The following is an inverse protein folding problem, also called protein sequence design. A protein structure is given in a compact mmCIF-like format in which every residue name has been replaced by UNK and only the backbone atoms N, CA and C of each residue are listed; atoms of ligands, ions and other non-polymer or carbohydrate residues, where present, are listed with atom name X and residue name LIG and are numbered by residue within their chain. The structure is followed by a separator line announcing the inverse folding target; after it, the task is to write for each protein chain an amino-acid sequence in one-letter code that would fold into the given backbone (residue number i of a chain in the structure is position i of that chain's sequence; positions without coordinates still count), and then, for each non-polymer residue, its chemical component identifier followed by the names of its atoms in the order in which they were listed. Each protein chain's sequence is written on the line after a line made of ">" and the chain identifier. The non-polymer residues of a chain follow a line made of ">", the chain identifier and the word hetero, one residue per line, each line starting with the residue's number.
data_IF_776517752573
#
_entry.id   IF_776517752573
#
_cell.length_a   1.000
_cell.length_b   1.000
_cell.length_c   1.000
_cell.angle_alpha   90.00
_cell.angle_beta   90.00
_cell.angle_gamma   90.00
#
_symmetry.space_group_name_H-M   'P 1'
#
loop_
_entity.id
_entity.type
_entity.pdbx_description
1 polymer ?
#
# COMPACT_ATOMS: atom_id res chain seq x y z
N UNK A 1 -40.04 9.15 1.12
CA UNK A 1 -39.80 7.75 0.95
C UNK A 1 -38.04 7.18 1.04
N UNK A 2 -37.80 6.39 2.10
CA UNK A 2 -36.92 5.87 2.73
C UNK A 2 -36.63 4.85 2.26
N UNK A 3 -34.87 4.44 2.85
CA UNK A 3 -34.47 3.01 2.58
C UNK A 3 -35.69 2.16 2.62
N UNK A 4 -35.52 1.34 1.88
CA UNK A 4 -36.00 -0.21 1.89
C UNK A 4 -35.59 -0.99 3.13
N UNK A 5 -36.06 -2.00 3.94
CA UNK A 5 -35.64 -2.94 5.03
C UNK A 5 -33.97 -3.53 4.71
N UNK A 6 -34.00 -3.84 4.10
CA UNK A 6 -32.94 -4.57 3.42
C UNK A 6 -31.83 -3.36 2.92
N UNK A 7 -31.95 -1.98 2.32
CA UNK A 7 -31.07 -1.40 2.20
C UNK A 7 -30.32 -0.97 3.53
N UNK A 8 -31.21 -0.59 5.05
CA UNK A 8 -31.20 0.13 5.99
C UNK A 8 -30.54 -1.20 6.52
N UNK A 9 -30.21 -2.33 6.30
CA UNK A 9 -29.93 -2.86 7.26
C UNK A 9 -28.43 -3.57 6.89
N UNK A 10 -28.12 -3.61 5.44
CA UNK A 10 -26.85 -3.29 4.28
C UNK A 10 -26.36 -2.38 5.19
N UNK A 11 -26.50 -0.49 4.92
CA UNK A 11 -25.80 0.36 6.00
C UNK A 11 -26.24 0.21 6.73
N UNK A 12 -26.42 -0.38 7.55
CA UNK A 12 -25.93 -0.39 9.33
C UNK A 12 -25.04 -1.70 9.52
N UNK A 13 -24.84 -2.64 8.96
CA UNK A 13 -24.22 -3.52 8.94
C UNK A 13 -22.35 -2.76 8.21
N UNK A 14 -22.51 -2.64 7.41
CA UNK A 14 -21.12 -2.19 6.79
C UNK A 14 -20.69 -1.02 7.88
N UNK A 15 -21.59 -0.24 8.56
CA UNK A 15 -21.21 1.08 8.93
C UNK A 15 -20.55 0.61 10.57
N UNK A 16 -21.26 -0.65 10.49
CA UNK A 16 -20.89 -1.36 12.14
C UNK A 16 -19.49 -2.05 12.03
N UNK A 17 -19.39 -3.12 10.94
CA UNK A 17 -18.27 -4.15 11.01
C UNK A 17 -17.41 -3.33 10.13
N UNK A 18 -17.41 -2.54 9.26
CA UNK A 18 -16.70 -2.36 8.39
C UNK A 18 -16.00 -0.92 8.57
N UNK A 19 -17.02 0.30 8.91
CA UNK A 19 -16.08 1.54 9.39
C UNK A 19 -16.17 2.28 10.75
N UNK A 20 -16.39 0.76 11.68
CA UNK A 20 -16.03 1.04 13.20
C UNK A 20 -17.10 2.00 14.03
N UNK A 21 -18.35 2.23 13.23
CA UNK A 21 -19.55 2.76 13.63
C UNK A 21 -20.17 2.84 14.94
N UNK A 22 -20.09 3.27 16.26
CA UNK A 22 -20.58 2.65 17.34
C UNK A 22 -22.28 2.62 17.08
N UNK A 23 -23.19 1.90 17.23
CA UNK A 23 -24.51 1.54 17.50
C UNK A 23 -25.04 2.40 17.82
N UNK A 24 -24.79 3.59 18.65
CA UNK A 24 -25.79 4.03 19.84
C UNK A 24 -26.50 5.00 19.37
N UNK A 25 -26.77 5.85 17.84
CA UNK A 25 -27.63 6.69 17.37
C UNK A 25 -27.52 6.84 15.84
N UNK A 26 -27.70 5.83 15.04
CA UNK A 26 -27.96 6.72 13.61
C UNK A 26 -29.00 6.78 12.87
N UNK A 27 -28.74 8.03 12.23
CA UNK A 27 -29.97 8.78 11.52
C UNK A 27 -29.63 8.79 9.79
N UNK A 28 -30.54 8.13 9.01
CA UNK A 28 -30.10 7.85 7.49
C UNK A 28 -31.26 9.13 7.02
N UNK A 29 -30.77 9.58 6.19
CA UNK A 29 -31.32 11.20 5.25
C UNK A 29 -31.14 10.74 3.83
N UNK A 30 -31.77 11.33 3.53
CA UNK A 30 -31.68 11.04 2.05
C UNK A 30 -30.57 12.53 1.30
N UNK A 31 -29.72 12.21 0.60
CA UNK A 31 -28.64 12.87 0.66
C UNK A 31 -28.83 13.57 -0.89
N UNK A 32 -27.66 14.91 -1.30
CA UNK A 32 -27.63 15.37 -2.22
C UNK A 32 -27.20 14.37 -3.57
N UNK A 33 -28.14 13.44 -4.51
CA UNK A 33 -27.34 12.11 -5.30
C UNK A 33 -28.83 11.21 -5.57
N UNK A 34 -28.84 10.55 -6.41
CA UNK A 34 -29.05 9.60 -6.57
C UNK A 34 -28.57 8.33 -5.97
N UNK A 35 -29.32 7.70 -5.12
CA UNK A 35 -28.56 6.87 -3.89
C UNK A 35 -28.06 7.17 -3.07
N UNK A 36 -27.74 8.24 -2.88
CA UNK A 36 -26.79 9.30 -1.92
C UNK A 36 -28.10 8.93 -0.78
N UNK A 37 -27.17 8.75 0.86
CA UNK A 37 -27.77 8.72 2.04
C UNK A 37 -26.49 9.74 2.80
N UNK A 38 -26.75 10.70 3.76
CA UNK A 38 -26.26 10.93 5.13
C UNK A 38 -26.79 10.48 6.37
N UNK A 39 -25.67 9.54 7.10
CA UNK A 39 -26.25 8.98 7.87
C UNK A 39 -24.77 10.01 9.52
N UNK A 40 -25.90 9.79 9.89
CA UNK A 40 -25.39 11.05 11.60
C UNK A 40 -24.80 9.19 12.30
N UNK A 41 -24.34 9.50 12.75
CA UNK A 41 -23.34 8.36 14.32
C UNK A 41 -23.03 9.60 15.20
N UNK A 42 -23.97 10.11 16.09
CA UNK A 42 -23.43 11.01 16.72
C UNK A 42 -22.91 12.50 16.60
N UNK A 43 -21.80 12.65 16.55
CA UNK A 43 -21.11 13.63 15.88
C UNK A 43 -20.91 13.51 14.70
N UNK A 44 -20.82 12.43 14.28
CA UNK A 44 -20.10 11.88 12.97
C UNK A 44 -21.23 12.10 11.97
N UNK A 45 -20.92 12.34 10.68
CA UNK A 45 -21.18 12.85 9.55
C UNK A 45 -20.81 11.89 8.31
N UNK A 46 -21.24 11.25 8.05
CA UNK A 46 -21.11 10.14 6.88
C UNK A 46 -21.68 10.20 5.62
N UNK A 47 -21.37 10.27 4.09
CA UNK A 47 -22.42 10.15 3.05
C UNK A 47 -21.95 8.67 2.70
N UNK A 48 -23.23 8.08 2.70
CA UNK A 48 -23.07 6.29 1.88
C UNK A 48 -23.77 6.72 0.79
N UNK A 49 -23.09 5.75 -0.40
CA UNK A 49 -23.97 5.59 -1.96
C UNK A 49 -23.96 4.12 -2.02
N UNK A 50 -25.26 3.70 -2.53
CA UNK A 50 -25.69 2.70 -2.60
C UNK A 50 -25.50 2.32 -4.37
N UNK A 51 -25.20 1.17 -4.58
CA UNK A 51 -25.59 0.87 -5.85
C UNK A 51 -26.03 -0.67 -6.24
N UNK A 52 -26.95 -0.81 -6.59
CA UNK A 52 -27.57 -2.55 -6.57
C UNK A 52 -28.33 -2.75 -5.49
N UNK A 53 -28.34 -2.02 -4.63
CA UNK A 53 -28.74 -2.09 -3.48
C UNK A 53 -28.27 -2.33 -2.09
N UNK A 54 -26.81 -2.21 -2.63
CA UNK A 54 -25.92 -2.43 -1.75
C UNK A 54 -24.80 -1.41 -1.26
N UNK A 55 -24.45 -1.22 -0.23
CA UNK A 55 -23.23 -0.39 -0.04
C UNK A 55 -22.02 -0.56 -0.67
N UNK A 56 -22.11 0.38 -1.70
CA UNK A 56 -20.94 1.08 -2.90
C UNK A 56 -19.46 1.63 -2.20
N UNK A 57 -20.00 3.12 -1.68
CA UNK A 57 -19.23 3.61 -0.95
C UNK A 57 -19.66 4.17 0.42
N UNK A 58 -18.34 4.73 1.25
CA UNK A 58 -18.80 5.44 2.71
C UNK A 58 -18.03 6.07 2.61
N UNK A 59 -18.02 7.83 2.88
CA UNK A 59 -17.69 8.91 3.24
C UNK A 59 -17.54 9.29 4.28
N UNK A 60 -16.29 9.56 4.94
CA UNK A 60 -15.81 10.72 5.88
C UNK A 60 -15.45 11.78 5.36
N UNK A 61 -15.90 13.09 5.56
CA UNK A 61 -15.81 14.05 4.70
C UNK A 61 -15.47 13.62 3.39
N UNK A 62 -13.65 13.78 2.85
CA UNK A 62 -13.59 13.51 1.70
C UNK A 62 -12.37 12.43 1.54
N UNK A 63 -12.77 11.51 2.90
CA UNK A 63 -11.90 10.56 2.82
C UNK A 63 -13.10 9.16 2.89
N UNK A 64 -12.54 8.03 1.81
CA UNK A 64 -13.08 6.96 1.85
C UNK A 64 -13.06 6.22 2.70
N UNK A 65 -13.73 5.54 3.54
CA UNK A 65 -13.72 4.92 4.76
C UNK A 65 -14.03 3.08 4.02
N UNK A 66 -15.05 3.11 3.48
CA UNK A 66 -15.62 1.89 2.72
C UNK A 66 -15.77 1.67 1.13
N UNK A 67 -15.18 1.14 0.46
CA UNK A 67 -14.05 -0.02 0.89
C UNK A 67 -13.31 0.79 1.50
N UNK A 68 -12.45 -0.03 2.69
CA UNK A 68 -11.37 0.43 2.90
C UNK A 68 -10.53 0.45 1.62
N UNK A 69 -9.99 1.94 1.27
CA UNK A 69 -8.76 2.03 0.17
C UNK A 69 -7.66 1.22 0.91
N UNK A 70 -7.65 0.18 0.06
CA UNK A 70 -5.91 -0.31 0.30
C UNK A 70 -4.79 0.60 0.04
N UNK A 71 -3.85 1.11 1.27
CA UNK A 71 -2.92 1.46 1.27
C UNK A 71 -1.71 1.03 0.72
N UNK A 72 -0.79 0.49 -0.28
CA UNK A 72 0.29 0.23 -0.78
C UNK A 72 1.23 0.73 0.13
N UNK A 73 1.89 0.24 1.36
CA UNK A 73 2.66 0.47 2.09
C UNK A 73 4.39 0.68 1.49
N UNK A 74 4.15 0.51 0.48
CA UNK A 74 6.06 0.35 -0.14
C UNK A 74 5.81 2.25 -0.91
N UNK A 75 4.24 2.09 -1.65
CA UNK A 75 4.32 3.82 -1.92
C UNK A 75 4.13 4.79 -0.86
N UNK A 76 3.29 4.08 -0.14
CA UNK A 76 3.34 5.34 1.00
C UNK A 76 4.41 5.84 1.33
N UNK A 77 5.64 4.53 1.67
CA UNK A 77 6.77 4.95 2.25
C UNK A 77 7.84 5.80 1.43
N UNK A 78 8.23 7.04 2.41
CA UNK A 78 9.24 8.12 1.43
C UNK A 78 10.22 8.03 1.28
N UNK A 79 10.58 7.94 0.20
CA UNK A 79 11.77 7.71 -1.04
C UNK A 79 13.01 8.43 -0.29
N UNK A 80 13.83 7.89 -0.03
CA UNK A 80 14.92 8.55 0.22
C UNK A 80 16.09 8.48 -0.71
N UNK A 81 17.21 9.37 -0.71
CA UNK A 81 18.21 8.97 -1.56
C UNK A 81 19.59 8.85 -0.65
N UNK A 82 21.06 8.17 -1.55
CA UNK A 82 22.02 8.81 -0.71
C UNK A 82 23.42 8.59 -1.98
N UNK A 83 24.36 9.16 -1.88
CA UNK A 83 25.31 9.10 -3.03
C UNK A 83 26.27 7.90 -3.00
N UNK A 84 26.43 7.11 -4.02
CA UNK A 84 27.20 6.04 -4.25
C UNK A 84 28.47 6.75 -4.57
N UNK A 85 29.33 6.42 -3.96
CA UNK A 85 30.85 6.77 -3.98
C UNK A 85 31.88 5.50 -4.49
N UNK A 86 33.01 6.10 -5.37
CA UNK A 86 34.05 5.28 -6.21
C UNK A 86 34.78 3.99 -4.85
N UNK A 87 34.92 3.25 -4.99
CA UNK A 87 36.01 2.19 -3.74
C UNK A 87 36.97 3.25 -3.44
N UNK A 88 37.72 3.90 -3.66
CA UNK A 88 38.06 4.66 -2.73
C UNK A 88 37.37 6.02 -1.78
N UNK A 89 35.94 6.08 -2.24
CA UNK A 89 35.20 6.87 -1.31
C UNK A 89 35.60 8.38 -1.70
N UNK A 90 36.01 8.56 -2.54
CA UNK A 90 36.49 10.00 -3.03
C UNK A 90 35.65 10.44 -3.72
N UNK A 91 34.96 9.91 -4.69
CA UNK A 91 34.32 10.39 -5.99
C UNK A 91 33.11 10.25 -5.39
N UNK A 92 32.03 10.77 -6.12
CA UNK A 92 30.45 10.51 -6.59
C UNK A 92 30.51 9.75 -8.08
N UNK A 93 30.36 8.52 -7.73
CA UNK A 93 30.28 8.28 -8.95
C UNK A 93 28.28 7.71 -9.03
N UNK A 94 27.17 7.88 -8.59
CA UNK A 94 25.91 7.78 -9.19
C UNK A 94 25.07 8.09 -7.85
N UNK A 95 24.02 7.88 -7.62
CA UNK A 95 22.63 7.92 -7.01
C UNK A 95 22.18 6.77 -6.71
N UNK A 96 21.65 6.11 -5.11
CA UNK A 96 21.16 5.08 -4.74
C UNK A 96 19.85 5.69 -4.24
N UNK A 97 18.38 5.08 -4.11
CA UNK A 97 17.40 4.92 -3.78
C UNK A 97 17.01 4.18 -2.33
N UNK A 98 16.13 4.36 -1.50
CA UNK A 98 15.72 3.58 -0.60
C UNK A 98 14.55 3.96 0.33
N UNK A 99 13.90 3.21 0.69
CA UNK A 99 12.81 3.46 1.31
C UNK A 99 12.70 2.39 2.50
N UNK A 100 12.28 2.91 4.14
CA UNK A 100 11.98 2.33 5.20
C UNK A 100 10.89 1.57 5.30
N UNK A 101 10.66 0.59 5.73
CA UNK A 101 9.32 -0.02 6.64
C UNK A 101 9.36 -1.36 6.98
N UNK A 102 8.19 -1.34 7.97
CA UNK A 102 8.62 -2.27 9.44
C UNK A 102 8.33 -3.62 7.93
N UNK A 103 9.17 -4.84 9.07
CA UNK A 103 9.23 -6.28 8.25
C UNK A 103 7.59 -6.80 8.35
N UNK A 104 6.89 -6.37 9.27
CA UNK A 104 5.21 -6.81 9.08
C UNK A 104 4.67 -6.12 7.69
N UNK A 105 4.85 -4.68 7.72
CA UNK A 105 4.28 -4.27 6.74
C UNK A 105 4.62 -4.67 5.52
N UNK A 106 6.26 -5.11 5.37
CA UNK A 106 6.56 -5.62 4.18
C UNK A 106 5.86 -7.54 4.40
N UNK A 107 5.58 -8.00 5.10
CA UNK A 107 4.92 -9.49 5.20
C UNK A 107 3.27 -9.30 4.65
N UNK A 108 2.87 -7.72 4.73
CA UNK A 108 1.35 -7.62 4.56
C UNK A 108 1.72 -7.54 2.90
N UNK A 109 2.50 -6.93 2.50
CA UNK A 109 2.42 -6.37 1.02
C UNK A 109 1.79 -6.94 -0.05
N UNK A 110 0.70 -6.73 -0.73
CA UNK A 110 0.17 -7.64 -1.46
C UNK A 110 1.10 -8.14 -2.93
N UNK A 111 0.69 -9.22 -3.68
CA UNK A 111 1.17 -9.20 -4.74
C UNK A 111 1.12 -8.19 -6.27
N UNK A 112 0.43 -7.52 -5.84
CA UNK A 112 -0.29 -6.61 -6.46
C UNK A 112 0.71 -4.80 -6.46
N UNK A 113 0.48 -4.78 -5.03
CA UNK A 113 1.37 -4.13 -4.30
C UNK A 113 3.19 -3.66 -4.80
N UNK A 114 3.79 -4.91 -4.48
CA UNK A 114 4.72 -5.25 -4.82
C UNK A 114 5.00 -4.88 -6.82
N UNK A 115 4.10 -5.56 -7.16
CA UNK A 115 4.13 -5.30 -8.76
C UNK A 115 4.07 -4.00 -9.30
N UNK A 116 3.14 -2.69 -8.21
CA UNK A 116 2.68 -1.54 -8.34
C UNK A 116 3.80 -0.43 -8.23
N UNK A 117 4.70 -0.81 -7.33
CA UNK A 117 5.81 0.09 -6.41
C UNK A 117 7.13 -0.57 -7.68
N UNK A 118 7.66 -1.94 -8.16
CA UNK A 118 8.29 -2.27 -8.59
C UNK A 118 7.98 -1.44 -10.44
N UNK A 119 6.98 -1.01 -10.94
CA UNK A 119 6.51 -0.17 -12.24
C UNK A 119 6.65 1.10 -11.67
N UNK A 120 6.29 1.29 -10.94
CA UNK A 120 6.08 2.97 -10.78
C UNK A 120 7.47 3.81 -10.15
N UNK A 121 7.91 2.79 -8.72
CA UNK A 121 8.77 3.43 -8.01
C UNK A 121 10.40 3.24 -8.67
N UNK A 122 10.56 1.68 -9.00
CA UNK A 122 11.70 1.39 -9.43
C UNK A 122 12.40 1.45 -10.89
N UNK A 123 11.31 0.90 -11.29
CA UNK A 123 11.64 1.06 -13.29
C UNK A 123 11.79 2.40 -13.49
N UNK A 124 12.89 2.44 -14.60
CA UNK A 124 13.54 3.71 -15.10
C UNK A 124 13.86 5.04 -14.01
N UNK A 125 13.51 4.30 -13.13
CA UNK A 125 14.07 5.39 -11.48
C UNK A 125 15.60 6.17 -12.18
N UNK A 126 16.99 5.25 -12.77
CA UNK A 126 17.84 6.11 -12.96
C UNK A 126 18.88 6.03 -11.56
N UNK A 127 18.67 5.55 -10.90
CA UNK A 127 19.68 5.19 -9.53
C UNK A 127 20.07 4.09 -10.02
N UNK A 128 21.58 3.97 -9.25
CA UNK A 128 22.27 2.55 -9.23
C UNK A 128 21.61 1.63 -8.84
N UNK A 129 20.89 1.59 -7.70
CA UNK A 129 20.21 0.77 -7.20
C UNK A 129 19.22 0.82 -6.20
N UNK A 130 17.96 0.39 -6.13
CA UNK A 130 16.78 0.71 -5.31
C UNK A 130 16.74 -0.04 -3.66
N UNK A 131 16.54 -0.04 -3.09
CA UNK A 131 16.49 -1.07 -1.62
C UNK A 131 15.18 -0.82 -0.91
N UNK A 132 14.78 -1.84 -0.66
CA UNK A 132 13.09 -1.57 0.82
C UNK A 132 14.05 -2.33 1.43
N UNK A 133 13.98 -1.20 3.11
CA UNK A 133 14.65 -1.44 3.94
C UNK A 133 13.80 -1.99 5.35
N UNK A 134 14.14 -3.26 5.79
CA UNK A 134 13.55 -3.61 6.90
C UNK A 134 14.06 -3.05 8.50
N UNK A 135 13.32 -2.44 9.32
CA UNK A 135 13.90 -2.30 10.82
C UNK A 135 14.59 -3.28 11.42
N UNK A 136 14.72 -4.96 10.98
CA UNK A 136 15.49 -6.04 11.46
C UNK A 136 17.09 -6.03 10.59
N UNK A 137 17.55 -5.60 9.74
CA UNK A 137 18.40 -5.55 8.78
C UNK A 137 18.37 -6.14 7.62
N UNK A 138 17.21 -6.85 7.24
CA UNK A 138 16.62 -7.52 6.49
C UNK A 138 16.17 -6.33 5.22
N UNK A 139 15.76 -6.62 4.07
CA UNK A 139 15.42 -6.10 2.98
C UNK A 139 15.46 -6.47 1.90
N UNK A 140 14.70 -5.63 0.45
CA UNK A 140 14.95 -6.05 -0.59
C UNK A 140 16.01 -5.38 -1.40
N UNK A 141 16.67 -5.83 -2.30
CA UNK A 141 17.62 -4.57 -3.34
C UNK A 141 17.56 -5.21 -4.36
N UNK A 142 16.62 -4.04 -5.27
CA UNK A 142 16.43 -3.85 -6.93
C UNK A 142 17.95 -3.38 -7.65
N UNK A 143 19.09 -4.70 -7.68
CA UNK A 143 20.09 -4.16 -8.10
C UNK A 143 20.15 -3.48 -9.59
N UNK A 144 20.77 -2.18 -9.52
CA UNK A 144 20.92 -1.43 -11.11
C UNK A 144 19.58 -0.87 -11.38
N UNK A 145 18.44 -1.13 -9.98
CA UNK A 145 17.00 -0.26 -10.17
C UNK A 145 16.40 -1.16 -11.52
N UNK A 146 16.55 -2.56 -11.72
CA UNK A 146 16.02 -3.48 -12.41
C UNK A 146 14.76 -3.71 -11.71
N UNK A 147 13.37 -3.41 -12.23
CA UNK A 147 12.29 -4.34 -11.64
C UNK A 147 12.41 -5.73 -12.07
N UNK A 148 12.86 -6.28 -12.79
CA UNK A 148 12.59 -7.76 -13.48
C UNK A 148 13.71 -8.37 -11.97
N UNK A 149 14.31 -8.07 -11.15
CA UNK A 149 15.18 -9.06 -10.73
C UNK A 149 15.78 -8.46 -9.34
N UNK A 150 15.14 -8.78 -8.17
CA UNK A 150 15.58 -8.01 -6.74
C UNK A 150 15.68 -9.34 -6.02
N UNK A 151 16.67 -8.79 -4.93
CA UNK A 151 17.51 -9.92 -3.64
C UNK A 151 16.95 -9.51 -2.33
N UNK A 152 16.33 -10.34 -2.08
CA UNK A 152 16.02 -10.85 -0.54
C UNK A 152 16.85 -10.87 0.31
N UNK A 153 17.60 -10.78 1.88
CA UNK A 153 18.86 -10.79 2.58
C UNK A 153 18.97 -10.26 3.27
N UNK A 154 20.34 -9.89 4.11
CA UNK A 154 21.04 -8.78 4.70
C UNK A 154 21.07 -7.83 4.30
N UNK A 155 20.86 -6.46 4.76
CA UNK A 155 21.17 -4.98 4.05
C UNK A 155 22.41 -4.38 4.58
N UNK A 156 23.29 -4.38 3.93
CA UNK A 156 24.84 -3.62 4.27
C UNK A 156 24.58 -2.00 4.40
N UNK A 157 25.64 -1.19 4.93
CA UNK A 157 25.83 0.20 5.10
C UNK A 157 25.62 1.02 3.76
N UNK A 158 25.43 0.57 2.58
CA UNK A 158 25.37 1.04 1.13
C UNK A 158 24.06 0.81 0.69
N UNK A 159 23.11 -0.15 1.32
CA UNK A 159 22.24 -0.28 1.54
C UNK A 159 21.73 -1.56 0.27
N UNK A 160 23.24 -2.50 0.07
CA UNK A 160 23.33 -3.67 -0.93
C UNK A 160 23.13 -4.73 -0.14
N UNK A 161 22.78 -5.93 -0.62
CA UNK A 161 22.67 -7.30 -0.14
C UNK A 161 23.70 -7.70 0.04
N UNK A 162 24.12 -7.97 1.39
CA UNK A 162 25.64 -8.14 1.76
C UNK A 162 25.27 -9.88 1.45
N UNK A 163 24.32 -10.42 2.29
CA UNK A 163 23.74 -12.01 2.23
C UNK A 163 22.59 -12.06 1.57
N UNK A 164 22.55 -12.99 0.53
CA UNK A 164 21.38 -13.03 -0.31
C UNK A 164 20.46 -14.09 0.30
N UNK A 165 19.65 -13.89 0.85
CA UNK A 165 19.10 -15.52 1.00
C UNK A 165 18.06 -15.88 0.18
N UNK A 166 17.52 -15.13 -0.66
CA UNK A 166 16.12 -15.22 -2.04
C UNK A 166 16.45 -14.45 -3.09
N UNK A 167 15.99 -14.57 -4.19
CA UNK A 167 15.92 -13.83 -5.12
C UNK A 167 14.01 -14.09 -5.44
N UNK A 168 13.72 -12.70 -5.84
CA UNK A 168 12.13 -12.41 -6.58
C UNK A 168 12.43 -11.82 -7.74
N UNK A 169 11.77 -12.41 -8.53
CA UNK A 169 11.62 -12.38 -10.16
C UNK A 169 10.48 -12.73 -10.27
N UNK A 170 9.81 -12.04 -11.44
CA UNK A 170 8.23 -12.06 -12.13
C UNK A 170 8.33 -12.74 -13.04
N UNK A 171 7.23 -13.71 -13.44
CA UNK A 171 7.01 -14.36 -13.90
C UNK A 171 6.85 -13.88 -15.57
N UNK A 172 6.22 -14.55 -17.03
CA UNK A 172 5.69 -14.35 -18.19
C UNK A 172 4.26 -13.54 -17.47
N UNK A 173 3.64 -13.75 -16.52
CA UNK A 173 2.40 -12.81 -16.60
C UNK A 173 2.38 -11.55 -15.59
N UNK A 174 3.86 -11.08 -14.92
CA UNK A 174 4.47 -10.53 -14.45
C UNK A 174 4.53 -10.28 -12.58
N UNK A 175 3.80 -11.89 -12.59
CA UNK A 175 3.67 -12.43 -10.91
C UNK A 175 4.93 -12.45 -10.13
N UNK A 176 5.24 -12.10 -9.37
CA UNK A 176 6.81 -11.61 -8.63
C UNK A 176 6.60 -12.75 -7.93
N UNK A 177 7.68 -14.05 -7.94
CA UNK A 177 7.98 -15.25 -7.40
C UNK A 177 9.50 -15.01 -6.21
N UNK A 178 9.27 -15.34 -4.75
CA UNK A 178 10.21 -15.69 -4.32
C UNK A 178 11.09 -16.97 -4.54
N UNK A 179 11.83 -16.91 -4.86
CA UNK A 179 13.45 -18.41 -4.55
C UNK A 179 14.07 -18.64 -3.46
N UNK A 180 14.36 -19.03 -2.73
CA UNK A 180 15.53 -19.39 -1.75
C UNK A 180 16.66 -19.84 -2.18
N UNK A 181 17.61 -19.14 -2.28
CA UNK A 181 18.79 -19.55 -2.42
C UNK A 181 19.32 -20.76 -1.62
N UNK A 182 19.88 -21.68 -2.01
CA UNK A 182 20.21 -23.06 -1.39
C UNK A 182 22.04 -22.88 -1.05
#
# INVERSE_FOLDING_TARGET
>A
MGLSQEEADSVFTILVTECGVDEKTQYVFKGKGDNVYTVWAGLLQLEVTLKDNAVDTVMQGTEQIYPAVHKNPLTQAKVKTAEVMNGSGTEKIGERAYIEIGKEDLQNVTQEDFKEFADTVVKDSGYNWFTIVCNDGTGICFVGSMENVAEYGKIDNEGRTEEVIGDITPDNSGVYTYEERK
#
